data_IF_718371363071
#
_entry.id   IF_718371363071
#
_cell.length_a   1.000
_cell.length_b   1.000
_cell.length_c   1.000
_cell.angle_alpha   90.00
_cell.angle_beta   90.00
_cell.angle_gamma   90.00
#
_symmetry.space_group_name_H-M   'P 1'
#
loop_
_entity.id
_entity.type
_entity.pdbx_description
1 polymer ?
#
# COMPACT_ATOMS: atom_id res chain seq x y z
N UNK A 1 33.60 -11.97 -25.45
CA UNK A 1 32.38 -11.71 -26.15
C UNK A 1 30.76 -11.50 -24.87
N UNK A 2 30.59 -10.50 -24.44
CA UNK A 2 29.72 -9.84 -23.61
C UNK A 2 29.40 -10.51 -21.94
N UNK A 3 29.92 -9.61 -21.38
CA UNK A 3 29.29 -9.82 -19.73
C UNK A 3 28.12 -8.66 -20.04
N UNK A 4 27.29 -9.76 -19.45
CA UNK A 4 25.87 -9.03 -18.69
C UNK A 4 25.92 -9.50 -17.47
N UNK A 5 26.55 -8.29 -16.42
CA UNK A 5 25.57 -7.14 -16.16
C UNK A 5 25.03 -7.55 -14.49
N UNK A 6 25.99 -7.79 -13.82
CA UNK A 6 25.62 -7.36 -12.48
C UNK A 6 24.61 -5.94 -12.18
N UNK A 7 23.50 -6.10 -12.28
CA UNK A 7 22.31 -4.67 -11.75
C UNK A 7 21.55 -5.41 -11.33
N UNK A 8 21.12 -5.74 -10.04
CA UNK A 8 20.16 -4.86 -9.09
C UNK A 8 20.73 -5.37 -7.97
N UNK A 9 21.33 -3.92 -7.00
CA UNK A 9 22.50 -4.29 -6.21
C UNK A 9 22.04 -5.33 -4.87
N UNK A 10 22.43 -6.22 -4.56
CA UNK A 10 22.44 -6.29 -3.28
C UNK A 10 22.27 -5.08 -2.31
N UNK A 11 20.94 -4.86 -2.32
CA UNK A 11 20.29 -4.49 -0.81
C UNK A 11 20.32 -5.49 0.11
N UNK A 12 21.59 -4.97 0.79
CA UNK A 12 21.34 -5.54 1.99
C UNK A 12 20.01 -5.91 3.09
N UNK A 13 19.52 -6.72 3.49
CA UNK A 13 18.68 -7.39 4.49
C UNK A 13 18.01 -5.99 5.14
N UNK A 14 17.57 -4.87 4.83
CA UNK A 14 16.86 -4.13 5.54
C UNK A 14 15.71 -4.88 5.86
N UNK A 15 15.38 -4.96 7.05
CA UNK A 15 14.50 -6.00 8.27
C UNK A 15 13.08 -5.31 7.32
N UNK A 16 12.83 -5.90 6.51
CA UNK A 16 11.74 -5.11 5.74
C UNK A 16 10.62 -4.79 6.75
N UNK A 17 10.14 -3.79 7.59
CA UNK A 17 8.94 -3.92 8.52
C UNK A 17 7.95 -4.87 7.93
N UNK A 18 7.45 -5.05 8.78
CA UNK A 18 6.11 -6.39 8.26
C UNK A 18 4.94 -5.81 9.04
N UNK A 19 4.95 -4.78 9.79
CA UNK A 19 3.83 -4.11 10.58
C UNK A 19 4.38 -2.41 10.52
N UNK A 20 2.88 -1.80 10.91
CA UNK A 20 3.30 -0.48 10.50
C UNK A 20 3.23 0.43 9.06
N UNK A 21 3.42 1.66 8.96
CA UNK A 21 3.71 2.94 8.26
C UNK A 21 5.15 2.29 7.04
N UNK A 22 5.85 1.88 7.97
CA UNK A 22 7.35 1.33 7.12
C UNK A 22 7.15 0.02 6.40
N UNK A 23 5.82 -0.49 6.62
CA UNK A 23 5.67 -2.11 6.28
C UNK A 23 4.66 -1.81 4.96
N UNK A 24 4.25 -0.65 4.22
CA UNK A 24 3.04 0.03 3.56
C UNK A 24 4.29 0.36 2.17
N UNK A 25 3.66 -0.03 1.53
CA UNK A 25 4.28 0.11 -0.01
C UNK A 25 3.91 1.19 -0.85
N UNK A 26 4.47 1.81 -1.87
CA UNK A 26 4.23 2.77 -2.44
C UNK A 26 2.51 2.84 -3.26
N UNK A 27 2.58 1.25 -3.62
CA UNK A 27 0.79 1.31 -4.48
C UNK A 27 -0.13 0.90 -2.94
N UNK A 28 -0.17 0.39 -2.05
CA UNK A 28 -0.68 0.41 -0.84
C UNK A 28 -0.98 1.55 -0.31
N UNK A 29 -0.37 2.33 -0.15
CA UNK A 29 -0.10 4.14 0.40
C UNK A 29 -1.04 4.85 -0.38
N UNK A 30 -0.80 4.86 -1.87
CA UNK A 30 -2.00 5.47 -2.66
C UNK A 30 -3.33 4.72 -2.95
N UNK A 31 -3.33 3.29 -2.43
CA UNK A 31 -4.86 2.95 -2.18
C UNK A 31 -4.98 3.37 -1.34
N UNK A 32 -4.63 3.97 -0.01
CA UNK A 32 -4.86 3.63 1.64
C UNK A 32 -5.60 5.49 1.24
N UNK A 33 -4.34 6.26 0.80
CA UNK A 33 -5.08 7.72 0.66
C UNK A 33 -6.56 8.18 -0.36
N UNK A 34 -6.86 6.93 -1.43
CA UNK A 34 -8.12 7.18 -1.92
C UNK A 34 -9.15 6.71 -1.12
N UNK A 35 -8.92 5.54 -0.42
CA UNK A 35 -9.71 5.34 0.92
C UNK A 35 -9.87 5.94 1.62
N UNK A 36 -8.90 7.47 2.09
CA UNK A 36 -9.43 8.29 3.01
C UNK A 36 -10.25 9.39 2.25
N UNK A 37 -10.08 9.11 0.78
CA UNK A 37 -10.76 9.90 0.39
C UNK A 37 -12.68 9.45 0.33
N UNK A 38 -12.72 8.54 0.72
CA UNK A 38 -14.10 7.70 0.74
C UNK A 38 -14.21 7.33 -0.91
N UNK A 39 -13.67 6.90 -1.48
CA UNK A 39 -13.92 6.25 -2.98
C UNK A 39 -13.93 4.39 -2.72
N UNK A 40 -14.59 4.08 -3.36
CA UNK A 40 -14.78 2.45 -3.56
C UNK A 40 -13.56 1.90 -4.16
N UNK A 41 -13.63 0.58 -3.63
CA UNK A 41 -12.78 -0.23 -4.69
C UNK A 41 -12.77 0.04 -6.12
N UNK A 42 -14.17 0.08 -6.76
CA UNK A 42 -14.41 0.26 -8.29
C UNK A 42 -13.74 1.32 -8.56
N UNK A 43 -13.94 2.71 -7.93
CA UNK A 43 -13.78 3.97 -8.17
C UNK A 43 -12.02 3.59 -7.97
N UNK A 44 -11.34 3.44 -7.19
CA UNK A 44 -10.33 3.48 -7.24
C UNK A 44 -9.05 2.30 -7.75
N UNK A 45 -10.24 1.25 -8.34
CA UNK A 45 -9.51 0.07 -9.84
C UNK A 45 -9.43 1.11 -11.12
N UNK A 46 -10.43 1.76 -11.05
CA UNK A 46 -10.96 2.59 -12.18
C UNK A 46 -9.63 3.92 -12.52
N UNK A 47 -8.81 4.20 -11.43
CA UNK A 47 -8.23 5.67 -10.90
C UNK A 47 -7.07 5.00 -11.23
N UNK A 48 -6.68 4.03 -10.91
CA UNK A 48 -5.17 3.26 -10.82
C UNK A 48 -5.34 2.40 -11.81
N UNK A 49 -6.03 2.45 -12.86
CA UNK A 49 -6.18 0.86 -13.95
C UNK A 49 -6.10 -0.10 -13.66
N UNK A 50 -6.61 -0.74 -12.22
CA UNK A 50 -6.47 -2.46 -12.28
C UNK A 50 -7.70 -2.41 -11.41
N UNK A 51 -7.76 -3.85 -11.14
CA UNK A 51 -9.13 -4.58 -11.02
C UNK A 51 -9.46 -3.91 -9.82
N UNK A 52 -11.22 -3.98 -9.29
CA UNK A 52 -11.89 -4.03 -7.77
C UNK A 52 -10.61 -4.64 -7.31
N UNK A 53 -11.04 -6.41 -7.52
CA UNK A 53 -10.97 -7.30 -7.01
C UNK A 53 -8.98 -7.12 -6.40
N UNK A 54 -8.07 -6.59 -7.09
CA UNK A 54 -7.08 -5.97 -6.67
C UNK A 54 -6.41 -5.06 -5.93
N UNK A 55 -7.64 -4.00 -5.50
CA UNK A 55 -7.56 -3.20 -4.84
C UNK A 55 -8.19 -3.81 -3.58
N UNK A 56 -9.09 -4.53 -3.53
CA UNK A 56 -9.56 -5.43 -2.34
C UNK A 56 -8.09 -6.13 -1.71
N UNK A 57 -7.40 -6.75 -2.57
CA UNK A 57 -6.55 -7.40 -1.86
C UNK A 57 -5.61 -6.41 -1.13
N UNK A 58 -5.17 -5.47 -1.88
CA UNK A 58 -4.37 -4.03 -1.23
C UNK A 58 -4.96 -3.71 -0.15
N UNK A 59 -5.97 -3.02 -0.26
CA UNK A 59 -6.78 -2.83 1.24
C UNK A 59 -7.03 -4.17 2.30
N UNK A 60 -6.60 -5.54 2.21
CA UNK A 60 -6.33 -6.45 2.90
C UNK A 60 -5.15 -6.88 3.94
N UNK A 61 -4.58 -6.51 2.74
CA UNK A 61 -2.85 -5.83 3.23
C UNK A 61 -2.92 -5.06 4.31
N UNK A 62 -3.10 -3.81 3.92
CA UNK A 62 -3.13 -2.99 4.15
C UNK A 62 -3.75 -2.98 5.80
N UNK A 63 -4.94 -3.43 6.01
CA UNK A 63 -5.24 -4.13 7.14
C UNK A 63 -4.32 -4.97 8.43
N UNK A 64 -3.97 -5.97 7.79
CA UNK A 64 -2.79 -6.43 8.36
C UNK A 64 -1.26 -6.08 9.03
N UNK A 65 -1.11 -5.07 8.07
CA UNK A 65 0.22 -4.27 8.48
C UNK A 65 -0.26 -3.17 8.85
N UNK A 66 -1.46 -2.27 9.23
CA UNK A 66 -1.56 -1.14 9.68
C UNK A 66 -2.89 -1.52 10.88
N UNK A 67 -3.25 -3.40 11.62
CA UNK A 67 -3.62 -3.09 12.60
C UNK A 67 -5.08 -2.51 12.45
N UNK A 68 -6.05 -2.13 11.43
CA UNK A 68 -7.04 -1.85 11.05
C UNK A 68 -8.34 -3.24 10.80
N UNK A 69 -9.72 -2.73 11.49
CA UNK A 69 -10.71 -3.90 11.14
C UNK A 69 -11.54 -3.55 10.17
N UNK A 70 -11.72 -1.98 9.92
CA UNK A 70 -12.82 -1.47 8.73
C UNK A 70 -11.65 -0.27 8.25
N UNK A 71 -12.70 -0.68 6.64
CA UNK A 71 -12.36 0.77 5.79
C UNK A 71 -12.41 2.09 6.77
N UNK A 72 -12.89 2.37 7.77
CA UNK A 72 -13.16 3.61 7.90
C UNK A 72 -12.17 3.69 8.99
N UNK A 73 -12.05 2.56 10.06
CA UNK A 73 -10.52 2.87 10.84
C UNK A 73 -9.18 3.12 9.78
N UNK A 74 -8.94 2.42 8.73
CA UNK A 74 -7.79 2.79 8.19
C UNK A 74 -8.19 4.17 7.06
N UNK A 75 -8.87 4.54 7.11
CA UNK A 75 -9.47 5.65 6.68
C UNK A 75 -9.35 7.19 7.55
N UNK A 76 -9.02 6.73 9.23
CA UNK A 76 -9.21 7.58 10.15
C UNK A 76 -7.37 7.38 10.19
N UNK A 77 -6.79 6.23 10.11
CA UNK A 77 -5.55 6.29 10.20
C UNK A 77 -4.67 6.73 8.98
N UNK A 78 -4.71 6.75 8.10
CA UNK A 78 -4.47 7.58 7.38
C UNK A 78 -4.95 9.20 7.32
N UNK A 79 -5.75 9.80 7.54
CA UNK A 79 -5.86 10.69 8.18
C UNK A 79 -5.04 11.64 9.24
N UNK A 80 -4.90 10.64 10.33
CA UNK A 80 -3.88 10.78 11.57
C UNK A 80 -2.79 10.89 11.13
N UNK A 81 -2.05 10.49 10.28
CA UNK A 81 -1.06 10.30 9.75
C UNK A 81 -0.81 11.60 8.89
N UNK A 82 -1.70 12.25 8.06
CA UNK A 82 -1.43 13.50 7.78
C UNK A 82 -1.68 14.97 8.16
N UNK A 83 -1.92 14.99 8.96
CA UNK A 83 -1.62 16.22 10.19
C UNK A 83 -0.71 15.89 11.47
N UNK A 84 -0.10 15.08 11.36
CA UNK A 84 1.13 15.01 12.23
C UNK A 84 2.37 15.24 11.11
#
# INVERSE_FOLDING_TARGET
>A
MRGLGIRRGARAPRRRATIGWDAVTATETRVALLVAEGLTNRAIGDRLFISPRTVATHVAHLFEKLGTSSRTELAATVIRREVG
#
